data_IF_954762169237
#
_entry.id   IF_954762169237
#
_cell.length_a   1.000
_cell.length_b   1.000
_cell.length_c   1.000
_cell.angle_alpha   90.00
_cell.angle_beta   90.00
_cell.angle_gamma   90.00
#
_symmetry.space_group_name_H-M   'P 1'
#
loop_
_entity.id
_entity.type
_entity.pdbx_description
1 polymer ?
#
# COMPACT_ATOMS: atom_id res chain seq x y z
N UNK A 1 25.23 -47.97 -19.27
CA UNK A 1 25.81 -46.91 -17.93
C UNK A 1 24.43 -47.47 -17.02
N UNK A 2 25.17 -48.06 -15.81
CA UNK A 2 24.19 -48.46 -14.98
C UNK A 2 23.95 -47.17 -13.77
N UNK A 3 22.36 -47.11 -14.16
CA UNK A 3 21.83 -45.40 -13.60
C UNK A 3 21.39 -46.22 -12.10
N UNK A 4 21.57 -47.51 -11.15
CA UNK A 4 21.40 -48.01 -10.12
C UNK A 4 22.58 -47.57 -9.04
N UNK A 5 23.59 -46.92 -9.48
CA UNK A 5 24.48 -46.68 -8.35
C UNK A 5 24.51 -45.48 -8.02
N UNK A 6 23.40 -43.98 -8.87
CA UNK A 6 23.83 -42.78 -8.82
C UNK A 6 22.65 -42.57 -6.97
N UNK A 7 22.31 -43.35 -6.84
CA UNK A 7 20.71 -43.57 -5.69
C UNK A 7 21.03 -43.77 -4.33
N UNK A 8 21.92 -43.72 -3.81
CA UNK A 8 21.86 -44.18 -2.20
C UNK A 8 21.36 -42.71 -1.69
N UNK A 9 21.12 -43.15 -0.23
CA UNK A 9 19.34 -42.42 0.29
C UNK A 9 19.32 -40.82 0.60
N UNK A 10 20.48 -40.25 0.53
CA UNK A 10 20.94 -38.98 0.71
C UNK A 10 20.19 -38.44 -0.89
N UNK A 11 20.65 -38.88 -1.68
CA UNK A 11 20.60 -38.13 -3.48
C UNK A 11 18.66 -38.95 -4.08
N UNK A 12 18.15 -39.93 -3.50
CA UNK A 12 16.89 -40.53 -3.46
C UNK A 12 15.86 -39.20 -3.13
N UNK A 13 15.99 -38.92 -1.79
CA UNK A 13 15.34 -37.59 -1.10
C UNK A 13 15.28 -36.55 -1.88
N UNK A 14 16.35 -36.10 -1.99
CA UNK A 14 16.46 -34.91 -3.29
C UNK A 14 15.87 -35.07 -4.47
N UNK A 15 15.87 -36.14 -5.07
CA UNK A 15 15.40 -36.49 -6.75
C UNK A 15 13.95 -36.52 -6.28
N UNK A 16 13.55 -37.16 -5.13
CA UNK A 16 11.52 -37.07 -4.72
C UNK A 16 11.33 -35.26 -4.68
N UNK A 17 12.03 -34.61 -4.26
CA UNK A 17 11.48 -33.37 -3.82
C UNK A 17 11.44 -32.39 -4.93
N UNK A 18 12.96 -32.89 -5.53
CA UNK A 18 12.72 -32.39 -7.01
C UNK A 18 11.80 -32.30 -7.95
N UNK A 19 11.60 -33.65 -7.81
CA UNK A 19 9.93 -34.14 -9.42
C UNK A 19 8.96 -33.40 -8.22
N UNK A 20 8.34 -33.67 -7.17
CA UNK A 20 7.48 -32.94 -6.69
C UNK A 20 7.38 -31.38 -6.99
N UNK A 21 8.48 -30.54 -6.88
CA UNK A 21 8.78 -29.38 -6.78
C UNK A 21 8.19 -28.94 -9.03
N UNK A 22 8.85 -30.27 -9.53
CA UNK A 22 8.64 -30.09 -10.57
C UNK A 22 7.01 -30.27 -11.22
N UNK A 23 6.31 -31.22 -10.76
CA UNK A 23 5.16 -31.67 -10.69
C UNK A 23 4.41 -30.24 -10.13
N UNK A 24 4.52 -29.90 -8.90
CA UNK A 24 3.83 -28.51 -8.59
C UNK A 24 3.83 -27.62 -9.16
N UNK A 25 5.13 -26.96 -9.94
CA UNK A 25 5.24 -25.79 -10.91
C UNK A 25 4.52 -25.83 -12.18
N UNK A 26 4.82 -27.43 -12.92
CA UNK A 26 4.14 -27.53 -14.57
C UNK A 26 3.19 -27.87 -14.46
N UNK A 27 2.00 -27.43 -12.83
CA UNK A 27 0.56 -28.09 -12.96
C UNK A 27 -0.26 -26.33 -12.75
N UNK A 28 -0.49 -26.28 -14.17
CA UNK A 28 -0.95 -24.54 -14.13
C UNK A 28 -2.16 -24.28 -13.32
N UNK A 29 -3.11 -25.32 -12.67
CA UNK A 29 -3.87 -25.09 -11.48
C UNK A 29 -3.17 -24.54 -10.29
N UNK A 30 -2.11 -25.20 -10.17
CA UNK A 30 -1.02 -24.55 -8.82
C UNK A 30 -0.55 -23.17 -8.82
N UNK A 31 0.11 -22.44 -10.17
CA UNK A 31 0.72 -21.43 -10.18
C UNK A 31 -0.92 -20.47 -10.46
N UNK A 32 -1.77 -20.71 -11.19
CA UNK A 32 -3.27 -20.15 -10.83
C UNK A 32 -3.17 -19.79 -9.55
N UNK A 33 -3.75 -20.80 -8.29
CA UNK A 33 -4.55 -20.39 -7.23
C UNK A 33 -3.47 -19.22 -6.82
N UNK A 34 -1.74 -19.90 -6.78
CA UNK A 34 -0.77 -18.88 -6.51
C UNK A 34 -1.35 -17.42 -6.61
N UNK A 35 -0.79 -17.01 -8.47
CA UNK A 35 -1.14 -15.78 -8.60
C UNK A 35 -2.69 -14.80 -8.11
N UNK A 36 -3.79 -15.68 -8.00
CA UNK A 36 -4.98 -15.86 -7.30
C UNK A 36 -5.18 -15.05 -5.98
N UNK A 37 -4.42 -16.02 -5.16
CA UNK A 37 -4.49 -15.59 -3.58
C UNK A 37 -3.38 -14.37 -3.48
N UNK A 38 -2.29 -14.60 -4.16
CA UNK A 38 -1.25 -12.77 -4.14
C UNK A 38 -2.10 -11.56 -4.54
N UNK A 39 -3.11 -12.05 -5.67
CA UNK A 39 -4.25 -10.78 -6.27
C UNK A 39 -5.50 -10.57 -5.12
N UNK A 40 -5.50 -11.81 -4.53
CA UNK A 40 -6.71 -11.44 -3.35
C UNK A 40 -6.44 -10.90 -2.34
N UNK A 41 -5.16 -10.65 -1.72
CA UNK A 41 -4.28 -9.95 -0.75
C UNK A 41 -4.10 -8.34 -1.50
N UNK A 42 -3.49 -8.71 -2.51
CA UNK A 42 -3.72 -7.10 -2.86
C UNK A 42 -4.60 -6.46 -3.03
N UNK A 43 -5.84 -6.97 -3.48
CA UNK A 43 -7.47 -6.54 -3.47
C UNK A 43 -7.79 -6.09 -2.21
N UNK A 44 -7.58 -6.83 -1.76
CA UNK A 44 -7.55 -6.57 0.30
C UNK A 44 -7.43 -5.00 1.00
N UNK A 45 -5.74 -5.08 0.94
CA UNK A 45 -5.20 -4.15 1.02
C UNK A 45 -5.82 -3.22 0.37
N UNK A 46 -5.91 -3.26 -0.92
CA UNK A 46 -6.56 -2.15 -1.44
C UNK A 46 -8.14 -1.18 -0.95
N UNK A 47 -9.19 -2.48 -0.83
CA UNK A 47 -10.39 -2.30 -0.37
C UNK A 47 -9.88 -1.81 1.21
N UNK A 48 -9.08 -1.56 2.23
CA UNK A 48 -8.78 -1.73 3.43
C UNK A 48 -8.33 -0.04 3.20
N UNK A 49 -7.38 -0.11 2.20
CA UNK A 49 -6.90 1.48 1.97
C UNK A 49 -8.26 2.19 1.50
N UNK A 50 -8.98 2.28 0.51
CA UNK A 50 -9.91 3.00 0.14
C UNK A 50 -10.96 3.37 1.35
N UNK A 51 -11.15 2.53 2.08
CA UNK A 51 -12.25 2.22 3.11
C UNK A 51 -11.59 3.41 4.28
N UNK A 52 -10.61 3.38 4.74
CA UNK A 52 -9.95 4.40 5.33
C UNK A 52 -10.33 5.78 4.74
N UNK A 53 -9.78 5.87 3.76
CA UNK A 53 -9.71 7.35 3.05
C UNK A 53 -10.80 7.78 3.16
N UNK A 54 -12.25 6.57 2.68
CA UNK A 54 -13.37 7.09 2.75
C UNK A 54 -13.96 7.85 4.36
N UNK A 55 -13.53 6.73 4.96
CA UNK A 55 -14.37 7.34 6.64
C UNK A 55 -13.14 8.51 6.93
N UNK A 56 -12.25 8.83 6.88
CA UNK A 56 -11.12 10.19 6.79
C UNK A 56 -12.31 11.19 5.69
N UNK A 57 -12.49 11.00 4.60
CA UNK A 57 -13.57 12.10 3.41
C UNK A 57 -14.39 12.02 4.43
N UNK A 58 -15.54 10.95 4.44
CA UNK A 58 -16.79 11.38 5.69
C UNK A 58 -16.63 12.40 6.72
N UNK A 59 -15.28 12.07 7.49
CA UNK A 59 -15.53 13.04 8.44
C UNK A 59 -14.92 14.47 8.23
N UNK A 60 -14.30 14.47 7.34
CA UNK A 60 -14.07 16.10 6.60
C UNK A 60 -15.42 16.54 5.92
N UNK A 61 -16.07 15.87 4.94
CA UNK A 61 -17.17 16.05 5.01
C UNK A 61 -18.09 16.89 5.96
N UNK A 62 -18.33 16.16 7.00
CA UNK A 62 -19.17 16.18 7.96
C UNK A 62 -18.12 17.88 8.88
N UNK A 63 -17.38 17.60 9.00
CA UNK A 63 -16.70 18.68 10.02
C UNK A 63 -17.04 20.26 8.87
N UNK A 64 -16.59 20.04 7.63
CA UNK A 64 -17.43 21.20 6.47
C UNK A 64 -18.89 21.78 6.58
N UNK A 65 -19.43 20.78 6.43
CA UNK A 65 -21.04 21.05 6.69
C UNK A 65 -21.82 21.50 7.68
N UNK A 66 -20.50 21.30 9.32
CA UNK A 66 -21.36 21.55 10.24
C UNK A 66 -20.46 22.37 11.40
N UNK A 67 -19.51 22.74 10.63
CA UNK A 67 -18.56 24.10 11.68
C UNK A 67 -17.74 24.74 10.88
N UNK A 68 -18.33 25.83 11.39
CA UNK A 68 -18.06 27.02 10.46
C UNK A 68 -16.58 27.39 10.48
N UNK A 69 -16.03 27.60 11.70
CA UNK A 69 -14.81 27.58 12.45
C UNK A 69 -13.63 26.70 11.54
N UNK A 70 -13.92 25.71 11.33
CA UNK A 70 -13.65 24.59 10.39
C UNK A 70 -13.01 24.59 8.84
N UNK A 71 -14.37 25.57 8.78
CA UNK A 71 -14.38 25.63 7.07
C UNK A 71 -13.01 27.06 6.97
N UNK A 72 -13.43 28.10 8.18
CA UNK A 72 -12.73 29.35 7.94
C UNK A 72 -10.97 28.92 8.15
N UNK A 73 -11.17 27.81 9.00
CA UNK A 73 -9.31 27.39 9.28
C UNK A 73 -8.94 26.76 8.10
N UNK A 74 -9.47 25.84 6.76
CA UNK A 74 -9.29 25.13 6.10
C UNK A 74 -9.00 26.59 4.76
N UNK A 75 -9.96 27.23 4.58
CA UNK A 75 -10.45 28.28 3.99
C UNK A 75 -8.28 29.04 3.92
N UNK A 76 -8.38 29.42 5.22
CA UNK A 76 -7.11 29.99 5.81
C UNK A 76 -5.88 29.07 5.22
N UNK A 77 -5.95 28.35 5.49
CA UNK A 77 -4.70 26.98 5.31
C UNK A 77 -4.58 26.89 3.95
N UNK A 78 -5.44 26.44 3.22
CA UNK A 78 -5.26 25.74 1.60
C UNK A 78 -5.68 27.09 1.00
N UNK A 79 -5.98 28.10 0.84
CA UNK A 79 -6.02 29.42 0.33
C UNK A 79 -5.37 30.48 0.25
N UNK A 80 -4.42 30.77 1.90
CA UNK A 80 -3.97 31.65 2.27
C UNK A 80 -4.65 32.53 2.23
N UNK A 81 -6.20 32.96 2.57
CA UNK A 81 -7.14 34.16 2.82
C UNK A 81 -6.76 34.33 4.54
N UNK A 82 -7.02 35.91 4.25
CA UNK A 82 -6.90 36.55 5.60
C UNK A 82 -8.14 37.70 5.34
N UNK A 83 -8.36 37.70 6.28
CA UNK A 83 -10.03 38.21 6.07
C UNK A 83 -9.70 40.26 6.07
N UNK A 84 -10.60 40.67 5.30
CA UNK A 84 -10.71 42.41 5.46
C UNK A 84 -10.40 42.81 7.00
N UNK A 85 -9.63 43.54 7.42
CA UNK A 85 -9.02 44.51 8.41
C UNK A 85 -8.18 42.86 9.36
N UNK A 86 -7.81 41.95 8.77
CA UNK A 86 -6.55 41.16 9.85
C UNK A 86 -5.48 41.97 9.33
N UNK A 87 -3.98 41.61 9.86
CA UNK A 87 -2.75 41.95 9.99
C UNK A 87 -2.18 40.70 9.66
N UNK A 88 -1.70 40.66 8.70
CA UNK A 88 -0.35 39.48 8.14
C UNK A 88 0.99 39.82 8.67
N UNK A 89 1.42 39.17 9.53
CA UNK A 89 2.75 39.27 10.08
C UNK A 89 3.70 38.06 9.33
N UNK A 90 4.48 39.28 8.23
CA UNK A 90 5.36 38.70 7.44
C UNK A 90 6.94 38.46 8.07
N UNK A 91 7.37 37.40 8.68
CA UNK A 91 8.30 37.53 8.77
C UNK A 91 9.72 37.83 7.75
N UNK A 92 10.22 38.52 7.36
CA UNK A 92 11.59 38.05 6.71
C UNK A 92 13.05 37.73 7.22
N UNK A 93 12.63 36.08 6.92
CA UNK A 93 13.43 35.39 7.09
C UNK A 93 15.27 36.60 6.30
N UNK A 94 16.12 36.45 7.21
CA UNK A 94 17.74 37.34 7.09
C UNK A 94 18.18 36.55 6.70
N UNK A 95 18.01 36.40 5.40
CA UNK A 95 19.25 35.77 4.75
C UNK A 95 20.37 36.19 4.56
N UNK A 96 21.30 35.91 5.79
CA UNK A 96 22.76 36.20 5.48
C UNK A 96 23.26 35.79 4.60
N UNK A 97 23.12 36.93 3.37
CA UNK A 97 23.75 36.92 2.22
C UNK A 97 25.84 37.08 3.14
N UNK A 98 26.16 36.11 3.31
CA UNK A 98 27.97 35.69 2.82
C UNK A 98 28.52 34.34 3.15
#
# INVERSE_FOLDING_TARGET
MNFRELFYGRNLKIIIAVAVILLLTLNKGFRTLVIRNIELYKMKAEIAKIQLENARLRREIYLLENNDAYIDYRIRRDLGYIKEGEIEYRYQSDKKSK
#
